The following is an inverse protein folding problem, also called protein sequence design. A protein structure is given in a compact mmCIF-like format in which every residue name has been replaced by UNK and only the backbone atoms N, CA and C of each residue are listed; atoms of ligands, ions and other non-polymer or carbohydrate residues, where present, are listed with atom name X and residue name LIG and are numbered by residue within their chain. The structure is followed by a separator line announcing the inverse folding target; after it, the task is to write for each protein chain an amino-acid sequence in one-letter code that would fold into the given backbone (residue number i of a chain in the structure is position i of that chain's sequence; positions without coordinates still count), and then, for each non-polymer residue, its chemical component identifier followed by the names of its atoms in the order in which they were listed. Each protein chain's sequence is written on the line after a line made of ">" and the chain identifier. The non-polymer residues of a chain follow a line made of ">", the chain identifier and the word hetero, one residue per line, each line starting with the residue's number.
data_IF_693461685075
#
_entry.id   IF_693461685075
#
_cell.length_a   1.000
_cell.length_b   1.000
_cell.length_c   1.000
_cell.angle_alpha   90.00
_cell.angle_beta   90.00
_cell.angle_gamma   90.00
#
_symmetry.space_group_name_H-M   'P 1'
#
loop_
_entity.id
_entity.type
_entity.pdbx_description
1 polymer ?
#
# COMPACT_ATOMS: atom_id res chain seq x y z
N UNK A 1 0.03 -0.59 -6.49
CA UNK A 1 -0.82 -1.16 -6.95
C UNK A 1 -0.88 -2.83 -7.17
N UNK A 2 -2.12 -3.12 -6.93
CA UNK A 2 -2.33 -4.56 -7.45
C UNK A 2 -1.87 -4.68 -8.79
N UNK A 3 -1.20 -5.84 -9.16
CA UNK A 3 -0.91 -5.97 -10.44
C UNK A 3 -2.34 -6.56 -10.53
N UNK A 4 -3.20 -5.96 -11.72
CA UNK A 4 -3.78 -6.24 -12.51
C UNK A 4 -3.66 -7.47 -13.40
N UNK A 5 -4.06 -8.67 -13.37
CA UNK A 5 -4.01 -9.61 -14.25
C UNK A 5 -3.00 -9.21 -15.06
N UNK A 6 -1.87 -9.34 -15.63
CA UNK A 6 -1.05 -8.94 -16.35
C UNK A 6 -1.69 -9.70 -17.66
N UNK A 7 -2.26 -9.34 -18.24
CA UNK A 7 -2.70 -10.22 -19.74
C UNK A 7 -0.99 -10.33 -20.42
N UNK A 8 -0.14 -9.79 -20.12
CA UNK A 8 1.15 -9.99 -20.76
C UNK A 8 2.05 -11.24 -20.01
N UNK A 9 1.26 -11.09 -18.62
CA UNK A 9 2.18 -12.60 -17.71
C UNK A 9 1.36 -13.87 -18.58
N UNK A 10 -0.04 -13.60 -18.64
CA UNK A 10 -0.37 -14.69 -19.30
C UNK A 10 -0.33 -15.19 -20.53
N UNK A 11 -0.45 -14.42 -21.22
CA UNK A 11 0.29 -14.23 -22.45
C UNK A 11 1.64 -14.86 -22.61
N UNK A 12 2.95 -14.34 -21.86
CA UNK A 12 3.81 -15.44 -21.81
C UNK A 12 4.16 -16.43 -21.18
N UNK A 13 3.28 -16.63 -19.92
CA UNK A 13 3.30 -17.65 -20.02
C UNK A 13 2.73 -19.16 -20.65
N UNK A 14 1.45 -18.87 -21.03
CA UNK A 14 1.04 -19.48 -22.55
C UNK A 14 1.75 -19.82 -23.69
N UNK A 15 2.59 -18.87 -23.89
CA UNK A 15 3.61 -18.95 -25.01
C UNK A 15 4.99 -19.84 -24.55
N UNK A 16 5.28 -19.82 -23.43
CA UNK A 16 6.77 -20.42 -23.23
C UNK A 16 6.13 -22.11 -22.96
N UNK A 17 5.01 -22.24 -22.54
CA UNK A 17 4.54 -23.46 -22.47
C UNK A 17 4.08 -24.37 -23.90
N UNK A 18 3.13 -23.51 -24.77
CA UNK A 18 3.31 -24.19 -25.98
C UNK A 18 4.51 -24.05 -26.61
N UNK A 19 5.49 -23.60 -26.72
CA UNK A 19 7.00 -23.14 -27.14
C UNK A 19 7.34 -24.73 -26.63
N UNK A 20 7.25 -25.13 -25.15
CA UNK A 20 7.96 -26.54 -24.82
C UNK A 20 7.02 -27.49 -25.09
N UNK A 21 6.01 -27.52 -25.02
CA UNK A 21 5.40 -28.19 -26.19
C UNK A 21 6.04 -28.66 -27.80
N UNK A 22 5.97 -27.70 -28.25
CA UNK A 22 6.49 -27.64 -29.81
C UNK A 22 8.18 -27.97 -29.81
N UNK A 23 8.95 -27.59 -28.95
CA UNK A 23 10.05 -28.38 -28.92
C UNK A 23 10.06 -29.75 -28.99
N UNK A 24 9.15 -30.28 -27.80
CA UNK A 24 8.76 -31.69 -26.84
C UNK A 24 9.16 -32.27 -28.33
N UNK A 25 7.87 -32.09 -29.30
CA UNK A 25 7.28 -32.41 -30.96
C UNK A 25 7.96 -32.70 -31.60
N UNK A 26 9.11 -31.58 -31.55
CA UNK A 26 9.99 -31.39 -33.41
C UNK A 26 11.61 -31.88 -32.95
N UNK A 27 11.61 -32.22 -31.55
CA UNK A 27 12.96 -32.11 -31.54
C UNK A 27 14.04 -33.44 -31.80
N UNK A 28 13.70 -34.20 -32.16
CA UNK A 28 13.77 -35.14 -33.68
C UNK A 28 14.42 -35.08 -34.81
N UNK A 29 13.50 -33.97 -35.25
CA UNK A 29 13.88 -33.74 -36.43
C UNK A 29 15.47 -33.15 -36.45
N UNK A 30 15.99 -33.63 -38.31
CA UNK A 30 17.11 -33.86 -38.59
C UNK A 30 17.77 -32.19 -38.88
N UNK A 31 17.09 -31.58 -38.92
CA UNK A 31 17.07 -29.90 -38.57
C UNK A 31 17.19 -29.17 -37.95
N UNK A 32 16.50 -29.53 -36.26
CA UNK A 32 15.90 -28.96 -35.42
C UNK A 32 17.10 -28.31 -34.51
N UNK A 33 17.06 -26.89 -34.03
CA UNK A 33 18.05 -26.35 -33.68
C UNK A 33 18.55 -26.76 -32.06
N UNK A 34 19.18 -27.89 -32.11
CA UNK A 34 19.91 -27.93 -30.81
C UNK A 34 20.37 -27.64 -29.61
N UNK A 35 20.30 -25.83 -29.67
CA UNK A 35 20.51 -25.11 -28.68
C UNK A 35 19.12 -24.59 -28.05
N UNK A 36 17.91 -25.39 -28.68
CA UNK A 36 16.22 -25.30 -27.94
C UNK A 36 16.30 -26.20 -27.06
N UNK A 37 16.46 -26.22 -26.18
CA UNK A 37 15.90 -27.63 -24.92
C UNK A 37 14.75 -27.13 -23.94
N UNK A 38 13.63 -28.06 -24.39
CA UNK A 38 12.32 -27.88 -23.69
C UNK A 38 12.36 -27.58 -22.11
N UNK A 39 12.98 -28.44 -21.67
CA UNK A 39 13.93 -28.13 -19.76
C UNK A 39 14.24 -26.22 -19.54
N UNK A 40 14.79 -25.82 -20.51
CA UNK A 40 15.55 -24.12 -20.86
C UNK A 40 13.98 -23.78 -20.49
N UNK A 41 13.34 -23.80 -21.26
CA UNK A 41 11.62 -23.17 -21.54
C UNK A 41 11.28 -23.16 -20.54
N UNK A 42 10.77 -24.56 -19.82
CA UNK A 42 9.80 -24.89 -18.58
C UNK A 42 10.36 -24.19 -17.44
N UNK A 43 11.85 -24.08 -17.48
CA UNK A 43 12.67 -23.39 -16.10
C UNK A 43 12.30 -21.91 -16.21
N UNK A 44 11.99 -21.60 -17.35
CA UNK A 44 11.55 -20.12 -17.62
C UNK A 44 10.62 -19.66 -17.24
N UNK A 45 9.65 -20.80 -17.56
CA UNK A 45 8.37 -20.43 -16.94
C UNK A 45 7.98 -20.79 -15.66
N UNK A 46 8.39 -21.42 -14.83
CA UNK A 46 8.47 -21.81 -13.86
C UNK A 46 9.25 -20.53 -12.90
N UNK A 47 10.52 -19.88 -13.44
CA UNK A 47 10.98 -19.20 -12.48
C UNK A 47 9.93 -17.84 -12.81
N UNK A 48 9.34 -17.09 -13.74
CA UNK A 48 8.36 -16.04 -13.51
C UNK A 48 7.23 -16.34 -13.02
N UNK A 49 6.63 -17.56 -12.92
CA UNK A 49 5.41 -17.99 -11.92
C UNK A 49 6.09 -17.93 -10.15
N UNK A 50 7.48 -18.30 -9.95
CA UNK A 50 7.94 -18.20 -8.88
C UNK A 50 8.01 -16.52 -8.51
N UNK A 51 8.46 -15.76 -9.08
CA UNK A 51 8.67 -14.58 -8.60
C UNK A 51 7.05 -14.01 -8.89
N UNK A 52 6.20 -14.22 -9.59
CA UNK A 52 5.28 -13.39 -9.34
C UNK A 52 4.45 -13.99 -8.24
N UNK A 53 4.60 -14.95 -7.70
CA UNK A 53 3.80 -15.77 -6.46
C UNK A 53 4.51 -15.19 -5.14
N UNK A 54 6.12 -14.96 -5.36
CA UNK A 54 6.62 -13.97 -4.29
C UNK A 54 6.42 -12.53 -4.27
N UNK A 55 5.93 -12.01 -4.75
CA UNK A 55 5.73 -10.52 -5.30
C UNK A 55 4.48 -10.28 -4.87
N UNK A 56 3.01 -11.41 -5.03
CA UNK A 56 2.45 -11.27 -4.62
C UNK A 56 1.75 -11.81 -3.37
N UNK A 57 2.63 -12.30 -2.54
CA UNK A 57 2.92 -12.82 -1.12
C UNK A 57 3.17 -10.76 -0.37
N UNK A 58 4.43 -10.77 -1.20
CA UNK A 58 4.97 -9.48 -0.42
C UNK A 58 4.16 -7.95 -0.43
N UNK A 59 3.16 -8.13 -1.64
CA UNK A 59 2.52 -7.25 -1.82
C UNK A 59 1.09 -7.07 -0.86
N UNK A 60 0.69 -8.45 -0.94
CA UNK A 60 -0.09 -8.46 0.07
C UNK A 60 0.10 -8.20 1.64
N UNK A 61 2.02 -8.75 2.11
CA UNK A 61 2.18 -8.07 3.42
C UNK A 61 2.35 -6.93 3.44
N UNK A 62 2.62 -6.25 2.59
CA UNK A 62 2.81 -4.67 2.28
C UNK A 62 1.41 -3.97 2.54
N UNK A 63 0.42 -4.38 1.95
CA UNK A 63 -0.95 -3.66 2.33
C UNK A 63 -1.14 -3.96 3.62
N UNK A 64 -1.27 -5.42 4.37
CA UNK A 64 -2.13 -5.46 5.75
C UNK A 64 -0.64 -4.80 6.74
N UNK A 65 0.68 -4.58 6.31
CA UNK A 65 1.24 -3.45 7.45
C UNK A 65 0.84 -2.08 7.39
N UNK A 66 0.79 -1.79 5.95
CA UNK A 66 0.23 -0.85 6.12
C UNK A 66 -1.22 -0.09 6.45
N UNK A 67 -2.30 -0.99 6.41
CA UNK A 67 -3.44 -0.99 7.37
C UNK A 67 -3.39 -0.88 8.66
N UNK A 68 -2.47 -1.71 9.55
CA UNK A 68 -2.18 -1.64 10.49
C UNK A 68 -1.13 -0.68 11.07
N UNK A 69 -0.20 0.28 10.27
CA UNK A 69 0.20 1.31 10.38
C UNK A 69 -0.89 2.43 10.53
N UNK A 70 -2.19 2.66 9.75
CA UNK A 70 -3.12 3.38 9.52
C UNK A 70 -3.64 3.59 11.05
N UNK A 71 -3.86 1.89 11.17
CA UNK A 71 -4.94 2.05 12.45
C UNK A 71 -4.25 2.65 13.75
N UNK A 72 -2.95 2.51 14.15
CA UNK A 72 -2.05 2.90 15.27
C UNK A 72 -1.65 4.43 15.01
N UNK A 73 -1.94 5.09 13.69
CA UNK A 73 -1.34 6.37 13.62
C UNK A 73 -2.51 7.33 14.13
N UNK A 74 -3.92 6.62 13.57
CA UNK A 74 -5.58 7.06 14.31
C UNK A 74 -5.26 7.33 15.25
N UNK A 75 -5.21 5.97 16.30
CA UNK A 75 -5.32 5.48 17.39
C UNK A 75 -4.53 6.42 18.23
N UNK A 76 -3.05 6.74 17.84
CA UNK A 76 -1.94 7.48 18.57
C UNK A 76 -2.46 8.95 18.58
N UNK A 77 -2.89 9.61 17.22
CA UNK A 77 -3.28 10.95 17.23
C UNK A 77 -4.90 11.39 17.89
N UNK A 78 -6.06 10.00 18.08
CA UNK A 78 -6.77 10.34 19.16
C UNK A 78 -6.24 10.55 20.32
N UNK A 79 -5.04 9.35 21.12
CA UNK A 79 -4.68 9.79 22.36
C UNK A 79 -4.19 10.87 22.57
N UNK A 80 -3.46 11.67 21.80
CA UNK A 80 -2.26 12.63 21.64
C UNK A 80 -3.27 13.87 21.98
N UNK A 81 -4.12 13.68 20.93
CA UNK A 81 -5.76 15.02 21.40
C UNK A 81 -6.42 14.67 22.52
N UNK A 82 -6.49 13.58 23.29
CA UNK A 82 -7.51 13.46 24.45
C UNK A 82 -6.07 14.00 25.81
N UNK A 83 -5.33 13.88 25.49
CA UNK A 83 -3.98 13.87 26.85
C UNK A 83 -4.03 15.31 26.80
N UNK A 84 -3.83 16.04 25.55
CA UNK A 84 -3.97 17.64 25.32
C UNK A 84 -4.41 18.39 26.00
N UNK A 85 -6.22 17.92 25.41
CA UNK A 85 -7.19 18.67 26.11
C UNK A 85 -7.32 18.28 27.85
N UNK A 86 -6.65 17.19 28.22
CA UNK A 86 -6.94 17.02 29.41
C UNK A 86 -6.00 17.66 30.92
N UNK A 87 -4.53 18.16 29.78
CA UNK A 87 -3.54 18.87 30.40
C UNK A 87 -4.32 20.48 30.24
N UNK A 88 -4.68 20.71 28.90
CA UNK A 88 -5.28 22.00 28.74
C UNK A 88 -6.28 22.35 29.58
N UNK A 89 -7.21 21.39 30.19
CA UNK A 89 -8.17 21.90 31.51
C UNK A 89 -7.62 21.60 33.04
N UNK A 90 -6.89 21.02 33.06
CA UNK A 90 -5.96 20.97 34.16
C UNK A 90 -4.90 22.11 34.62
N UNK A 91 -4.39 22.57 33.89
CA UNK A 91 -3.51 23.78 34.07
C UNK A 91 -4.11 25.25 33.48
N UNK A 92 -5.17 24.81 32.85
CA UNK A 92 -5.89 26.45 32.22
C UNK A 92 -4.95 26.80 30.81
N UNK A 93 -6.28 27.18 29.74
CA UNK A 93 -5.58 26.96 28.46
C UNK A 93 -4.50 28.50 28.19
N UNK A 94 -4.43 29.11 29.83
CA UNK A 94 -3.55 30.39 29.24
C UNK A 94 -1.84 30.20 30.08
N UNK A 95 -2.25 28.52 31.10
CA UNK A 95 -0.72 28.34 31.39
C UNK A 95 0.50 28.48 30.69
N UNK A 96 1.39 29.14 30.97
CA UNK A 96 3.06 28.83 30.81
C UNK A 96 3.30 27.33 30.85
N UNK A 97 3.02 26.39 31.96
CA UNK A 97 3.12 25.19 31.74
C UNK A 97 3.05 24.08 30.45
N UNK A 98 1.71 24.65 29.72
CA UNK A 98 1.20 23.72 28.38
C UNK A 98 2.60 23.99 27.54
N UNK A 99 3.12 24.54 27.42
CA UNK A 99 4.36 24.70 26.35
C UNK A 99 5.32 23.54 26.84
N UNK A 100 5.47 23.05 27.59
CA UNK A 100 6.46 21.80 28.31
C UNK A 100 5.87 20.87 27.52
N UNK A 101 4.66 20.73 27.64
CA UNK A 101 4.23 19.41 26.93
C UNK A 101 3.78 20.04 25.31
N UNK A 102 4.21 20.79 24.90
CA UNK A 102 4.51 21.24 23.12
C UNK A 102 2.37 21.92 23.21
N UNK A 103 2.09 22.14 23.65
CA UNK A 103 0.94 22.94 23.76
C UNK A 103 1.41 24.22 23.73
N UNK A 104 0.77 24.89 22.74
CA UNK A 104 0.32 26.34 22.33
C UNK A 104 -0.30 26.80 22.81
N UNK A 105 -1.07 28.05 23.92
CA UNK A 105 -2.38 28.67 24.12
C UNK A 105 -3.30 28.36 22.68
N UNK A 106 -4.54 28.71 22.89
CA UNK A 106 -5.03 29.15 21.44
C UNK A 106 -5.10 30.16 20.98
N UNK A 107 -4.85 30.55 19.50
CA UNK A 107 -4.79 32.01 19.53
C UNK A 107 -6.11 32.32 20.17
N UNK A 108 -6.04 33.85 20.27
CA UNK A 108 -7.19 34.34 20.70
C UNK A 108 -8.32 34.89 19.59
N UNK A 109 -9.67 33.71 19.39
CA UNK A 109 -10.38 33.88 18.45
C UNK A 109 -10.93 35.95 18.90
N UNK A 110 -10.60 36.58 17.54
CA UNK A 110 -11.15 37.64 17.59
C UNK A 110 -13.10 37.80 17.71
N UNK A 111 -13.33 38.48 18.39
CA UNK A 111 -14.51 38.65 18.39
C UNK A 111 -15.22 38.10 17.27
N UNK A 112 -16.30 37.15 18.05
CA UNK A 112 -17.59 36.71 16.74
C UNK A 112 -17.99 37.76 17.03
N UNK A 113 -18.21 38.37 15.02
CA UNK A 113 -19.05 39.81 14.87
C UNK A 113 -20.50 38.43 15.30
N UNK A 114 -21.39 40.06 16.21
CA UNK A 114 -22.69 39.32 16.40
C UNK A 114 -23.46 38.90 15.31
N UNK A 115 -23.94 38.13 14.91
CA UNK A 115 -25.16 37.21 14.24
C UNK A 115 -26.04 38.77 13.88
N UNK A 116 -26.14 38.71 12.93
CA UNK A 116 -27.64 39.65 12.60
C UNK A 116 -28.57 38.24 12.94
N UNK A 117 -29.80 38.65 13.53
CA UNK A 117 -30.71 37.58 12.93
C UNK A 117 -31.75 37.94 11.98
N UNK A 118 -31.68 37.36 11.17
CA UNK A 118 -32.07 37.30 9.70
C UNK A 118 -33.93 37.74 10.04
N UNK A 119 -34.04 39.07 9.53
CA UNK A 119 -35.81 39.57 9.41
C UNK A 119 -36.50 38.16 8.11
N UNK A 120 -37.52 37.68 8.53
CA UNK A 120 -38.09 36.93 7.11
C UNK A 120 -39.43 37.92 6.99
N UNK A 121 -39.47 38.90 5.83
CA UNK A 121 -40.75 39.31 5.31
C UNK A 121 -41.56 38.22 4.42
#
# INVERSE_FOLDING_TARGET
>A
MPLKESKEFTSVAEGLEALADGIKIHSGETDFPATLKEMVIRNQKQSLEDIRGTYEKAQALANQKHKDYDAQLKNAVTKLAAAQRLMQGFYGLRSQVLKDFGLQPPKPSGKKGKRTPKNWE
#
